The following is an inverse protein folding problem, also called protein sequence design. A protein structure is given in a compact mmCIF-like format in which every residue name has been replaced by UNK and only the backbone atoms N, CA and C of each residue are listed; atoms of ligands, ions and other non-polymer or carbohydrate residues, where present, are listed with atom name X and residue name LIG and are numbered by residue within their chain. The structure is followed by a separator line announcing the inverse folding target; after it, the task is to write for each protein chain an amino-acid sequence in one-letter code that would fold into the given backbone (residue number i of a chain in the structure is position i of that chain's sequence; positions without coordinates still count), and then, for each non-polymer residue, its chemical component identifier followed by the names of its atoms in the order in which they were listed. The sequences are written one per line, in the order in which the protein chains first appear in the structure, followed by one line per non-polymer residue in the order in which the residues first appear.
data_IF_042903510602
#
_entry.id   IF_042903510602
#
_cell.length_a   1.000
_cell.length_b   1.000
_cell.length_c   1.000
_cell.angle_alpha   90.00
_cell.angle_beta   90.00
_cell.angle_gamma   90.00
#
_symmetry.space_group_name_H-M   'P 1'
#
loop_
_entity.id
_entity.type
_entity.pdbx_description
1 polymer ?
#
# COMPACT_ATOMS: atom_id res chain seq x y z
N UNK A 1 -37.11 13.38 18.13
CA UNK A 1 -36.14 12.84 17.98
C UNK A 1 -35.92 12.25 19.69
N UNK A 2 -36.10 10.39 19.66
CA UNK A 2 -35.88 10.42 21.27
C UNK A 2 -34.75 10.36 21.79
N UNK A 3 -34.63 11.02 22.81
CA UNK A 3 -33.50 11.15 23.67
C UNK A 3 -33.36 9.62 24.37
N UNK A 4 -32.14 9.13 24.41
CA UNK A 4 -32.20 7.63 25.45
C UNK A 4 -31.02 8.48 26.03
N UNK A 5 -31.63 8.75 27.16
CA UNK A 5 -30.27 8.84 28.31
C UNK A 5 -30.41 7.90 29.22
N UNK A 6 -29.13 6.95 29.10
CA UNK A 6 -28.37 5.64 30.15
C UNK A 6 -28.63 6.27 31.18
N UNK A 7 -28.94 6.05 32.23
CA UNK A 7 -29.42 6.40 33.88
C UNK A 7 -28.46 5.11 34.43
N UNK A 8 -27.40 5.20 34.88
CA UNK A 8 -26.70 4.28 35.48
C UNK A 8 -26.06 4.66 36.53
N UNK A 9 -26.41 4.81 37.70
CA UNK A 9 -25.94 5.22 39.26
C UNK A 9 -24.87 4.45 39.47
N UNK A 10 -23.44 5.40 39.85
CA UNK A 10 -22.80 5.35 40.51
C UNK A 10 -22.29 3.61 40.98
N UNK A 11 -23.21 3.70 42.21
CA UNK A 11 -23.03 2.55 42.98
C UNK A 11 -23.31 1.07 42.23
N UNK A 12 -23.91 0.69 41.41
CA UNK A 12 -24.83 -0.24 40.29
C UNK A 12 -23.48 -0.78 39.81
N UNK A 13 -23.49 -2.32 40.64
CA UNK A 13 -22.22 -3.10 40.36
C UNK A 13 -22.60 -3.73 38.65
N UNK A 14 -21.29 -3.61 37.93
CA UNK A 14 -21.58 -4.09 36.07
C UNK A 14 -21.83 -5.30 36.01
N UNK A 15 -22.62 -6.15 36.81
CA UNK A 15 -23.92 -7.68 36.53
C UNK A 15 -24.50 -7.18 36.21
N UNK A 16 -25.46 -6.51 36.72
CA UNK A 16 -27.07 -5.75 36.17
C UNK A 16 -27.55 -4.79 35.34
N UNK A 17 -28.51 -4.67 34.45
CA UNK A 17 -29.22 -4.96 33.54
C UNK A 17 -28.74 -2.69 33.41
N UNK A 18 -28.84 -2.67 32.71
CA UNK A 18 -28.89 -0.67 32.14
C UNK A 18 -30.19 -0.72 32.05
N UNK A 19 -31.10 0.37 32.50
CA UNK A 19 -32.08 1.06 32.11
C UNK A 19 -32.19 2.42 31.46
N UNK A 20 -33.15 2.34 30.31
CA UNK A 20 -33.28 3.37 29.33
C UNK A 20 -34.23 4.03 29.39
N UNK A 21 -35.02 5.30 29.43
CA UNK A 21 -36.04 5.80 29.29
C UNK A 21 -36.09 6.40 28.04
N UNK A 22 -37.00 6.27 27.35
CA UNK A 22 -37.32 6.03 25.76
C UNK A 22 -39.02 6.45 25.84
N UNK A 23 -39.50 7.88 25.81
CA UNK A 23 -40.34 9.01 25.39
C UNK A 23 -41.51 8.36 26.94
N UNK A 24 -41.04 8.45 27.68
CA UNK A 24 -41.98 8.58 29.22
C UNK A 24 -41.81 6.48 29.60
N UNK A 25 -41.58 6.13 28.49
CA UNK A 25 -41.14 4.46 28.77
C UNK A 25 -39.98 3.76 29.58
N UNK A 26 -39.82 3.28 30.39
CA UNK A 26 -38.79 2.13 31.18
C UNK A 26 -38.36 1.08 30.11
N UNK A 27 -37.34 1.70 29.83
CA UNK A 27 -36.86 -0.53 29.20
C UNK A 27 -35.45 -1.13 29.61
N UNK A 28 -35.82 -2.12 29.54
CA UNK A 28 -34.17 -3.02 30.52
C UNK A 28 -33.92 -3.15 29.20
N UNK A 29 -32.37 -2.94 28.95
CA UNK A 29 -31.70 -3.91 28.31
C UNK A 29 -30.94 -5.37 28.76
N UNK A 30 -32.14 -6.41 28.09
CA UNK A 30 -31.40 -7.93 28.55
C UNK A 30 -30.25 -7.78 27.92
N UNK A 31 -29.13 -8.73 28.67
CA UNK A 31 -27.52 -8.71 28.36
C UNK A 31 -27.94 -9.94 26.89
N UNK A 32 -26.82 -9.26 26.33
CA UNK A 32 -26.71 -9.98 25.37
C UNK A 32 -26.46 -11.89 25.89
N UNK A 33 -27.64 -12.85 25.80
CA UNK A 33 -27.31 -13.86 25.97
C UNK A 33 -26.67 -15.31 25.71
N UNK A 34 -26.24 -14.37 23.98
CA UNK A 34 -24.42 -14.83 23.63
C UNK A 34 -23.77 -14.24 23.16
N UNK A 35 -22.57 -13.78 23.95
CA UNK A 35 -21.28 -13.53 23.85
C UNK A 35 -20.64 -13.77 23.22
N UNK A 36 -20.56 -13.67 21.55
CA UNK A 36 -19.55 -14.45 20.68
C UNK A 36 -18.09 -13.54 21.34
N UNK A 37 -17.24 -14.70 21.53
CA UNK A 37 -15.56 -14.74 22.03
C UNK A 37 -15.20 -13.62 21.11
N UNK A 38 -14.94 -12.24 21.05
CA UNK A 38 -14.48 -11.47 20.25
C UNK A 38 -12.67 -12.05 19.90
N UNK A 39 -12.32 -13.46 20.16
CA UNK A 39 -10.83 -13.74 20.08
C UNK A 39 -10.91 -14.99 19.09
N UNK A 40 -11.96 -14.98 17.82
CA UNK A 40 -12.05 -16.16 17.05
C UNK A 40 -10.44 -15.95 16.45
N UNK A 41 -10.06 -16.67 15.90
CA UNK A 41 -8.55 -16.77 15.42
C UNK A 41 -8.38 -16.23 13.67
N UNK A 42 -9.66 -15.46 13.24
CA UNK A 42 -9.36 -14.34 12.05
C UNK A 42 -9.79 -13.32 12.65
N UNK A 43 -10.83 -12.70 14.07
CA UNK A 43 -10.17 -11.48 14.49
C UNK A 43 -9.22 -11.49 14.96
N UNK A 44 -8.31 -12.20 15.49
CA UNK A 44 -6.87 -12.41 15.62
C UNK A 44 -6.32 -11.56 14.85
N UNK A 45 -6.26 -12.40 13.67
CA UNK A 45 -5.41 -12.32 12.51
C UNK A 45 -5.76 -10.90 11.88
N UNK A 46 -7.14 -10.15 11.62
CA UNK A 46 -7.47 -9.19 11.77
C UNK A 46 -6.66 -7.76 12.41
N UNK A 47 -6.47 -7.80 13.64
CA UNK A 47 -5.97 -7.17 14.55
C UNK A 47 -4.56 -7.28 14.76
N UNK A 48 -3.70 -8.06 14.18
CA UNK A 48 -2.78 -8.35 13.87
C UNK A 48 -2.66 -7.86 12.84
N UNK A 49 -2.71 -7.86 11.33
CA UNK A 49 -2.89 -7.10 10.30
C UNK A 49 -2.81 -5.51 10.82
N UNK A 50 -3.94 -5.32 11.91
CA UNK A 50 -3.95 -3.83 11.73
C UNK A 50 -2.96 -3.32 12.24
N UNK A 51 -2.63 -3.55 13.64
CA UNK A 51 -1.38 -3.34 14.35
C UNK A 51 -0.02 -3.08 13.49
N UNK A 52 0.40 -3.93 12.91
CA UNK A 52 2.13 -4.04 11.78
C UNK A 52 1.73 -2.73 11.01
N UNK A 53 0.32 -2.68 10.02
CA UNK A 53 0.24 -1.84 9.32
C UNK A 53 0.14 -0.30 10.04
N UNK A 54 -0.56 -0.20 10.84
CA UNK A 54 -0.62 1.16 11.79
C UNK A 54 0.59 1.51 12.26
N UNK A 55 0.92 0.64 12.90
CA UNK A 55 2.65 1.09 13.40
C UNK A 55 3.52 1.02 12.49
N UNK A 56 3.50 0.78 11.37
CA UNK A 56 4.72 1.76 9.97
C UNK A 56 4.16 2.52 9.58
N UNK A 57 2.40 2.61 9.26
CA UNK A 57 2.07 4.11 8.62
C UNK A 57 1.78 5.17 9.73
N UNK A 58 2.05 5.12 10.67
CA UNK A 58 2.15 6.19 11.91
C UNK A 58 3.70 7.02 11.55
N UNK A 59 4.62 5.93 11.62
CA UNK A 59 6.02 6.35 11.20
C UNK A 59 5.99 6.92 9.62
N UNK A 60 4.99 6.86 8.72
CA UNK A 60 4.97 7.60 6.99
C UNK A 60 4.01 8.60 7.51
N UNK A 61 3.21 8.81 8.49
CA UNK A 61 2.22 10.09 8.82
C UNK A 61 3.00 11.08 7.77
N UNK A 62 4.12 12.10 7.37
CA UNK A 62 4.19 13.36 7.40
C UNK A 62 4.26 13.26 5.32
N UNK A 63 4.12 12.05 5.11
CA UNK A 63 4.38 11.61 3.66
C UNK A 63 2.27 11.06 3.24
N UNK A 64 1.95 10.23 4.28
CA UNK A 64 0.73 9.89 3.55
C UNK A 64 -0.25 10.68 3.74
N UNK A 65 -0.53 11.64 4.60
CA UNK A 65 -1.13 13.03 4.83
C UNK A 65 -1.55 13.56 3.91
N UNK A 66 -0.60 14.06 3.27
CA UNK A 66 -0.07 15.00 2.19
C UNK A 66 -0.64 14.17 0.72
N UNK A 67 0.08 12.63 0.67
CA UNK A 67 0.04 11.98 -0.60
C UNK A 67 -1.46 11.28 -1.00
N UNK A 68 -2.28 11.08 -0.31
CA UNK A 68 -3.67 10.99 -0.42
C UNK A 68 -4.73 12.03 0.04
N UNK A 69 -5.60 11.67 -1.22
CA UNK A 69 -7.18 12.85 -0.91
C UNK A 69 -7.84 12.54 0.03
N UNK A 70 -8.46 13.41 0.69
CA UNK A 70 -9.72 12.78 1.81
C UNK A 70 -10.92 12.63 0.71
N UNK A 71 -11.83 11.33 1.09
CA UNK A 71 -12.74 10.91 0.50
C UNK A 71 -14.23 10.60 1.39
N UNK A 72 -15.02 10.96 0.54
CA UNK A 72 -16.34 10.10 1.19
C UNK A 72 -16.68 9.05 1.27
N UNK A 73 -17.64 8.39 2.59
CA UNK A 73 -17.63 7.28 2.40
C UNK A 73 -19.15 7.11 2.02
N UNK A 74 -19.20 6.41 0.55
CA UNK A 74 -20.55 5.74 0.22
C UNK A 74 -21.17 4.62 0.49
N UNK A 75 -21.58 4.54 2.33
CA UNK A 75 -22.01 3.14 2.34
C UNK A 75 -23.87 3.37 2.58
N UNK A 76 -24.35 2.67 1.76
CA UNK A 76 -25.73 2.97 1.39
C UNK A 76 -26.29 2.79 3.04
N UNK A 77 -27.38 3.62 2.93
CA UNK A 77 -27.97 3.63 4.34
C UNK A 77 -27.30 4.42 5.46
N UNK A 78 -26.18 4.87 5.29
CA UNK A 78 -25.17 5.92 5.94
C UNK A 78 -25.00 6.92 6.21
N UNK A 79 -24.67 8.13 6.82
CA UNK A 79 -24.73 9.42 6.67
C UNK A 79 -23.00 9.33 6.30
N UNK A 80 -22.70 10.07 4.63
CA UNK A 80 -21.44 10.06 4.60
C UNK A 80 -20.97 11.08 5.17
N UNK A 81 -19.77 9.98 5.37
CA UNK A 81 -18.36 10.55 6.66
C UNK A 81 -17.50 11.13 5.63
N UNK A 82 -16.45 12.44 5.87
CA UNK A 82 -14.94 12.69 5.44
C UNK A 82 -14.29 11.73 6.06
N UNK A 83 -13.54 10.68 5.30
CA UNK A 83 -11.96 9.97 5.62
C UNK A 83 -10.75 10.88 4.77
N UNK A 84 -10.43 11.44 6.31
CA UNK A 84 -8.61 12.21 6.23
C UNK A 84 -7.58 11.16 5.03
N UNK A 85 -6.84 11.71 4.91
CA UNK A 85 -5.48 11.16 4.00
C UNK A 85 -5.33 9.75 4.26
N UNK A 86 -4.75 10.42 5.66
CA UNK A 86 -3.99 9.13 6.46
C UNK A 86 -4.78 7.55 6.68
N UNK A 87 -6.28 7.78 6.88
CA UNK A 87 -7.07 6.69 6.67
C UNK A 87 -7.49 6.10 5.26
N UNK A 88 -7.07 7.32 4.46
CA UNK A 88 -6.96 6.52 3.08
C UNK A 88 -6.17 5.70 2.48
N UNK A 89 -4.85 6.31 3.28
CA UNK A 89 -3.61 5.69 3.00
C UNK A 89 -3.38 4.02 4.11
N UNK A 90 -4.00 4.20 5.23
CA UNK A 90 -4.21 2.96 5.88
C UNK A 90 -4.99 1.82 5.37
N UNK A 91 -6.07 2.30 4.24
CA UNK A 91 -7.25 1.38 3.87
C UNK A 91 -6.17 0.29 2.53
N UNK A 92 -5.62 1.62 1.59
CA UNK A 92 -4.47 1.29 0.49
C UNK A 92 -3.16 0.40 1.17
N UNK A 93 -2.97 0.56 2.05
CA UNK A 93 -1.48 -0.05 2.75
C UNK A 93 -2.36 -1.18 3.14
N UNK A 94 -2.92 -1.51 4.25
CA UNK A 94 -4.34 -2.83 3.80
C UNK A 94 -4.30 -3.72 2.94
N UNK A 95 -4.99 -3.24 1.82
CA UNK A 95 -5.24 -3.87 0.56
C UNK A 95 -4.14 -4.50 -0.20
N UNK A 96 -3.07 -3.75 0.11
CA UNK A 96 -1.91 -4.17 -1.23
C UNK A 96 -0.54 -4.02 -0.70
N UNK A 97 -0.51 -3.16 0.55
CA UNK A 97 0.76 -3.59 1.27
C UNK A 97 1.17 -4.67 2.44
N UNK A 98 0.79 -5.47 2.27
CA UNK A 98 0.59 -6.62 3.36
C UNK A 98 0.70 -7.77 2.46
N UNK A 99 1.51 -8.10 3.14
CA UNK A 99 1.90 -9.78 2.81
C UNK A 99 1.63 -10.83 4.08
N UNK A 100 1.20 -12.16 3.97
CA UNK A 100 1.94 -12.64 5.01
C UNK A 100 3.03 -13.64 4.96
N UNK A 101 3.92 -13.61 5.90
CA UNK A 101 5.35 -14.12 6.39
C UNK A 101 5.40 -15.43 6.94
N UNK A 102 6.56 -15.46 7.84
CA UNK A 102 6.49 -17.08 8.56
C UNK A 102 5.62 -16.80 9.64
N UNK A 103 5.57 -15.63 10.48
CA UNK A 103 5.26 -15.26 11.78
C UNK A 103 4.06 -14.42 11.92
N UNK A 104 3.52 -14.16 10.75
CA UNK A 104 2.59 -13.55 11.19
C UNK A 104 2.57 -12.51 9.57
N UNK A 105 1.17 -11.59 9.67
CA UNK A 105 1.35 -10.15 8.76
C UNK A 105 2.47 -9.52 8.68
N UNK A 106 3.25 -8.97 7.74
CA UNK A 106 4.21 -8.43 7.46
C UNK A 106 3.91 -7.28 6.22
N UNK A 107 4.80 -5.98 6.26
CA UNK A 107 4.80 -4.65 5.40
C UNK A 107 5.49 -5.55 4.02
N UNK A 108 4.41 -5.58 3.16
CA UNK A 108 5.16 -5.96 1.63
C UNK A 108 5.65 -4.42 1.48
N UNK A 109 6.76 -4.04 1.45
CA UNK A 109 7.30 -2.41 1.13
C UNK A 109 7.87 -2.17 -0.10
N UNK A 110 7.79 -2.97 -1.22
CA UNK A 110 7.60 -3.43 -2.32
C UNK A 110 6.36 -2.58 -2.83
N UNK A 111 5.23 -2.85 -2.40
CA UNK A 111 3.77 -2.65 -2.72
C UNK A 111 3.19 -1.55 -2.05
N UNK A 112 4.10 -0.64 -0.95
CA UNK A 112 3.35 0.29 -0.09
C UNK A 112 3.39 1.51 -0.98
N UNK A 113 1.89 1.85 -1.12
CA UNK A 113 1.72 3.26 -2.11
C UNK A 113 1.58 4.50 -0.52
N UNK A 114 2.63 5.45 -0.57
CA UNK A 114 2.54 6.52 0.36
C UNK A 114 1.88 7.83 -0.40
N UNK A 115 1.06 8.05 -1.86
CA UNK A 115 0.27 8.82 -2.63
C UNK A 115 -0.04 8.15 -3.36
N UNK A 116 -1.64 8.82 -3.96
CA UNK A 116 -2.32 8.22 -4.71
C UNK A 116 -2.38 9.23 -6.01
N UNK A 117 -1.28 10.00 -6.25
CA UNK A 117 -0.78 10.36 -7.71
C UNK A 117 -0.35 9.91 -8.77
N UNK A 118 0.03 10.28 -9.87
CA UNK A 118 0.91 9.77 -11.09
C UNK A 118 2.02 8.78 -10.76
N UNK A 119 2.16 7.64 -11.25
CA UNK A 119 3.01 6.89 -10.99
C UNK A 119 5.04 7.62 -11.37
N UNK A 120 5.90 7.56 -10.70
CA UNK A 120 7.17 7.81 -11.20
C UNK A 120 8.22 6.95 -11.76
N UNK A 121 7.54 6.03 -12.38
CA UNK A 121 8.62 4.85 -13.15
C UNK A 121 9.28 5.71 -14.19
N UNK A 122 8.74 6.47 -14.87
CA UNK A 122 9.67 7.20 -15.97
C UNK A 122 10.36 8.20 -15.32
N UNK A 123 10.53 8.57 -14.33
CA UNK A 123 11.84 9.16 -13.38
C UNK A 123 12.51 8.77 -12.12
N UNK A 124 13.10 7.37 -12.11
CA UNK A 124 13.56 6.86 -10.99
C UNK A 124 14.38 7.35 -10.58
N UNK A 125 14.36 7.16 -9.55
CA UNK A 125 15.50 7.73 -8.23
C UNK A 125 16.98 6.55 -8.44
N UNK A 126 17.55 7.01 -8.05
CA UNK A 126 19.18 6.16 -7.62
C UNK A 126 19.71 6.60 -6.63
N UNK A 127 19.99 5.68 -5.57
CA UNK A 127 20.53 5.99 -4.22
C UNK A 127 21.79 4.68 -4.11
N UNK A 128 22.61 5.45 -3.49
CA UNK A 128 24.00 5.01 -3.07
C UNK A 128 24.40 5.42 -1.35
N UNK A 129 24.94 4.46 -0.63
CA UNK A 129 24.66 4.99 0.94
C UNK A 129 26.71 4.74 0.92
N UNK A 130 27.33 5.37 1.27
CA UNK A 130 28.60 5.27 2.26
C UNK A 130 28.87 5.88 3.36
N UNK A 131 28.48 4.64 4.19
CA UNK A 131 28.63 4.53 6.29
C UNK A 131 27.25 5.57 6.48
N UNK A 132 27.39 6.90 6.55
CA UNK A 132 26.26 7.70 7.20
C UNK A 132 26.11 8.93 5.94
N UNK A 133 26.33 8.70 4.75
CA UNK A 133 26.56 9.47 3.45
C UNK A 133 25.54 9.07 2.63
N UNK A 134 24.41 9.22 2.04
CA UNK A 134 23.66 9.01 1.03
C UNK A 134 23.82 9.68 0.07
N UNK A 135 23.87 9.33 -1.58
CA UNK A 135 23.81 9.66 -2.02
C UNK A 135 22.45 9.90 -3.18
N UNK A 136 21.82 10.45 -3.72
CA UNK A 136 20.69 10.49 -4.33
C UNK A 136 20.61 11.04 -5.97
N UNK A 137 20.46 10.71 -6.91
CA UNK A 137 20.82 10.68 -8.13
C UNK A 137 18.79 10.13 -8.79
N UNK A 138 18.76 11.70 -9.91
CA UNK A 138 17.56 11.60 -10.69
C UNK A 138 18.42 11.02 -12.53
N UNK A 139 18.49 10.30 -12.55
CA UNK A 139 18.87 10.19 -14.04
C UNK A 139 18.39 10.63 -15.42
N UNK A 140 17.08 10.34 -15.33
CA UNK A 140 16.30 11.03 -15.82
C UNK A 140 15.50 12.35 -15.69
N UNK A 141 15.77 12.91 -14.53
CA UNK A 141 15.53 14.05 -14.02
C UNK A 141 14.02 13.75 -13.32
N UNK A 142 13.52 15.09 -12.93
CA UNK A 142 11.97 14.61 -12.71
C UNK A 142 11.03 15.54 -13.32
N UNK A 143 9.80 14.86 -12.70
CA UNK A 143 8.72 15.41 -13.58
C UNK A 143 8.98 17.07 -14.00
N UNK A 144 7.95 17.72 -15.06
CA UNK A 144 8.27 19.22 -15.61
C UNK A 144 7.40 19.78 -14.31
N UNK A 145 8.17 20.94 -13.84
CA UNK A 145 7.43 21.69 -12.62
C UNK A 145 7.93 21.33 -11.47
N UNK A 146 8.49 19.94 -11.13
CA UNK A 146 8.77 19.38 -10.03
C UNK A 146 9.53 21.05 -8.93
N UNK A 147 8.92 20.92 -7.78
CA UNK A 147 9.85 22.25 -7.09
C UNK A 147 10.79 21.75 -5.84
N UNK A 148 10.30 20.44 -5.08
CA UNK A 148 10.29 19.70 -3.92
C UNK A 148 10.42 18.23 -3.88
N UNK A 149 11.39 17.30 -2.99
CA UNK A 149 11.16 16.35 -3.33
C UNK A 149 11.09 16.04 -1.42
N UNK A 150 10.44 15.19 -1.23
CA UNK A 150 10.42 14.17 -0.07
C UNK A 150 10.64 13.03 0.09
N UNK A 151 11.12 12.74 1.03
CA UNK A 151 12.37 11.68 0.92
C UNK A 151 11.56 10.50 2.33
N UNK A 152 11.24 9.43 2.92
CA UNK A 152 11.34 8.93 4.06
C UNK A 152 12.32 7.92 3.42
N UNK A 153 13.21 7.42 4.50
CA UNK A 153 14.08 6.13 4.31
C UNK A 153 13.76 5.47 6.22
N UNK A 154 13.40 4.63 5.47
CA UNK A 154 12.98 3.45 6.51
C UNK A 154 14.17 2.37 6.76
N UNK A 155 14.10 1.65 7.93
CA UNK A 155 14.97 0.72 8.51
C UNK A 155 13.68 -0.55 8.53
N UNK A 156 13.93 -1.23 8.20
CA UNK A 156 12.80 -2.35 8.63
C UNK A 156 13.36 -3.26 10.09
N UNK A 157 14.75 -3.43 10.06
CA UNK A 157 15.02 -4.33 11.15
C UNK A 157 15.50 -3.22 12.41
N UNK A 158 15.50 -2.11 11.90
CA UNK A 158 15.25 -1.09 13.45
C UNK A 158 14.14 -0.71 14.11
N UNK A 159 12.74 -0.88 12.92
CA UNK A 159 11.39 -0.41 12.89
C UNK A 159 11.61 1.53 13.37
N UNK A 160 12.56 1.82 12.39
CA UNK A 160 12.60 3.72 12.45
C UNK A 160 12.47 4.20 10.79
N UNK A 161 12.01 5.35 10.79
CA UNK A 161 12.41 6.05 9.91
C UNK A 161 12.52 7.54 9.61
N UNK A 162 13.78 7.76 8.70
CA UNK A 162 13.56 9.34 8.68
C UNK A 162 13.48 9.61 7.14
N UNK A 163 12.63 11.79 7.62
CA UNK A 163 12.09 12.18 7.01
C UNK A 163 13.17 13.06 6.33
N UNK A 164 13.19 13.37 4.96
CA UNK A 164 14.14 14.49 4.74
C UNK A 164 13.31 15.08 3.33
N UNK A 165 13.29 16.32 3.10
CA UNK A 165 13.09 17.13 2.35
C UNK A 165 14.23 18.11 1.59
N UNK A 166 14.08 17.96 0.24
CA UNK A 166 15.12 19.24 -0.40
C UNK A 166 14.13 19.67 -1.62
N UNK A 167 14.85 20.79 -2.02
CA UNK A 167 14.15 21.41 -3.63
C UNK A 167 14.59 20.15 -4.54
N UNK A 168 14.26 20.43 -5.95
CA UNK A 168 14.00 19.42 -7.05
C UNK A 168 15.48 19.81 -8.01
N UNK A 169 16.10 18.37 -7.27
CA UNK A 169 17.65 19.07 -8.43
C UNK A 169 17.64 19.28 -9.77
N UNK A 170 18.65 20.09 -10.89
CA UNK A 170 18.83 19.68 -11.69
C UNK A 170 18.92 18.56 -12.25
N UNK A 171 18.76 18.11 -13.40
CA UNK A 171 19.17 16.91 -13.91
C UNK A 171 20.63 16.36 -13.68
N UNK A 172 20.74 15.59 -13.13
CA UNK A 172 22.16 14.93 -13.34
C UNK A 172 22.65 15.34 -12.14
N UNK A 173 22.09 16.15 -11.06
CA UNK A 173 22.42 16.40 -10.15
C UNK A 173 22.04 15.93 -9.09
N UNK A 174 23.28 15.46 -7.93
CA UNK A 174 23.34 14.39 -7.16
C UNK A 174 23.42 15.06 -5.81
N UNK A 175 21.95 14.63 -4.76
CA UNK A 175 22.01 15.44 -3.70
C UNK A 175 22.62 14.26 -2.26
N UNK A 176 23.08 15.17 -1.57
CA UNK A 176 24.01 14.29 -0.47
C UNK A 176 22.93 14.60 1.02
N UNK A 177 22.64 13.53 1.35
CA UNK A 177 21.96 13.44 2.67
C UNK A 177 22.89 12.51 4.25
N UNK A 178 22.72 13.26 4.78
CA UNK A 178 23.44 12.86 6.17
C UNK A 178 22.36 11.86 6.98
N UNK A 179 22.83 10.68 6.79
CA UNK A 179 21.81 9.54 8.06
C UNK A 179 22.62 9.43 8.64
N UNK A 180 21.44 9.00 9.98
CA UNK A 180 22.02 8.59 11.12
C UNK A 180 22.30 7.36 11.47
N UNK A 181 23.16 7.16 12.73
CA UNK A 181 24.05 5.91 13.37
C UNK A 181 23.12 4.54 12.79
N UNK A 182 21.93 4.43 13.09
CA UNK A 182 21.04 3.13 13.11
C UNK A 182 20.34 2.96 11.33
N UNK A 183 20.75 4.27 10.91
CA UNK A 183 20.40 3.55 9.03
C UNK A 183 21.70 3.59 8.48
N UNK A 184 23.21 3.51 9.04
CA UNK A 184 24.18 3.86 8.24
C UNK A 184 24.43 2.39 8.14
N UNK A 185 24.24 1.08 8.43
CA UNK A 185 23.89 0.07 8.03
C UNK A 185 22.42 -0.69 7.62
N UNK A 186 23.27 -1.72 7.05
CA UNK A 186 21.69 -2.72 7.01
C UNK A 186 20.82 -2.34 5.96
N UNK A 187 19.43 -2.83 5.63
CA UNK A 187 19.00 -2.89 4.41
C UNK A 187 18.10 -1.44 4.68
N UNK A 188 17.65 -1.03 3.64
CA UNK A 188 16.84 0.49 3.81
C UNK A 188 15.81 0.69 2.59
N UNK A 189 14.46 1.31 2.91
CA UNK A 189 13.46 0.81 2.17
C UNK A 189 12.94 2.40 1.83
N UNK A 190 13.32 3.35 0.66
CA UNK A 190 13.13 4.56 0.44
C UNK A 190 12.18 4.45 -0.42
N UNK A 191 10.95 5.63 -0.01
CA UNK A 191 9.85 6.44 -0.88
C UNK A 191 10.20 7.85 -0.84
N UNK A 192 9.71 8.10 -2.09
CA UNK A 192 9.89 9.26 -2.53
C UNK A 192 8.37 10.19 -3.15
N UNK A 193 8.79 11.09 -2.46
CA UNK A 193 7.00 12.11 -3.57
C UNK A 193 7.49 13.61 -4.06
N UNK A 194 7.29 13.61 -5.02
CA UNK A 194 7.75 15.14 -5.72
C UNK A 194 6.26 16.00 -5.73
N UNK A 195 6.82 17.35 -5.32
CA UNK A 195 5.66 18.01 -5.23
C UNK A 195 5.83 19.40 -6.55
N UNK A 196 4.62 18.95 -7.48
CA UNK A 196 4.52 19.68 -8.75
C UNK A 196 3.75 20.55 -8.79
N UNK A 197 3.99 21.65 -9.24
CA UNK A 197 2.71 22.65 -9.46
C UNK A 197 1.99 22.43 -10.75
N UNK A 198 1.12 22.27 -9.99
CA UNK A 198 -0.75 22.37 -10.02
C UNK A 198 -1.25 21.34 -9.46
N UNK A 199 -2.20 21.18 -9.52
CA UNK A 199 -3.75 20.43 -8.65
C UNK A 199 -3.39 18.78 -8.12
N UNK A 200 -2.37 18.33 -9.02
CA UNK A 200 -1.73 16.90 -9.04
C UNK A 200 -0.34 16.69 -8.22
N UNK A 201 -0.29 16.69 -7.18
CA UNK A 201 -0.65 15.52 -6.29
C UNK A 201 0.28 14.67 -6.23
N UNK A 202 1.96 14.41 -5.28
CA UNK A 202 2.34 13.19 -4.88
C UNK A 202 2.44 11.88 -5.86
N UNK A 203 3.51 12.38 -6.81
CA UNK A 203 3.91 10.60 -7.28
C UNK A 203 4.96 10.24 -6.39
N UNK A 204 5.11 8.88 -5.74
CA UNK A 204 5.64 7.71 -4.97
C UNK A 204 6.22 6.64 -5.78
N UNK A 205 7.59 7.14 -5.36
CA UNK A 205 8.73 6.00 -6.04
C UNK A 205 9.42 5.08 -4.72
N UNK A 206 9.71 4.23 -4.97
CA UNK A 206 10.06 3.17 -4.05
C UNK A 206 11.70 2.58 -4.36
N UNK A 207 12.32 2.81 -4.17
CA UNK A 207 13.55 2.05 -3.94
C UNK A 207 14.38 1.37 -2.76
N UNK A 208 14.73 0.14 -3.03
CA UNK A 208 15.68 -0.64 -1.71
C UNK A 208 17.03 -0.61 -2.35
N UNK A 209 17.71 -0.55 -1.19
CA UNK A 209 18.86 -0.15 -1.06
C UNK A 209 19.15 -1.44 0.23
N UNK A 210 20.51 -2.48 -0.30
CA UNK A 210 21.00 -3.53 0.17
C UNK A 210 21.74 -3.03 1.24
N UNK A 211 22.20 -4.24 2.55
CA UNK A 211 23.34 -4.06 3.21
C UNK A 211 24.62 -4.49 2.18
N UNK A 212 25.43 -3.21 2.28
CA UNK A 212 26.91 -3.08 1.13
C UNK A 212 26.96 -1.73 0.38
N UNK A 213 27.94 -1.56 -0.04
CA UNK A 213 28.44 0.09 -0.78
C UNK A 213 27.85 -0.75 -2.15
N UNK A 214 26.70 -1.13 -2.52
CA UNK A 214 26.41 -1.10 -3.94
C UNK A 214 25.06 -0.08 -4.44
N UNK A 215 25.63 0.14 -5.58
CA UNK A 215 24.35 0.78 -6.27
C UNK A 215 23.34 0.40 -5.75
N UNK A 216 21.97 0.80 -5.21
CA UNK A 216 20.66 0.47 -5.15
C UNK A 216 19.95 0.19 -6.79
N UNK A 217 20.01 -1.45 -6.92
CA UNK A 217 19.17 -1.72 -7.90
C UNK A 217 17.65 -1.51 -8.11
N UNK A 218 17.15 -0.56 -9.15
CA UNK A 218 15.76 -0.07 -9.55
C UNK A 218 15.09 -1.70 -9.54
N UNK A 219 14.00 -1.80 -8.98
CA UNK A 219 13.30 -2.77 -9.13
C UNK A 219 11.56 -2.09 -9.67
N UNK A 220 11.07 -2.46 -10.56
CA UNK A 220 9.89 -2.47 -11.40
C UNK A 220 8.97 -2.55 -9.99
N UNK A 221 7.78 -2.05 -9.21
CA UNK A 221 6.73 -2.65 -8.74
C UNK A 221 5.58 -3.01 -9.85
N UNK A 222 5.55 -4.20 -10.81
CA UNK A 222 4.20 -4.20 -11.93
C UNK A 222 3.60 -4.47 -11.36
N UNK A 223 2.74 -3.23 -11.50
CA UNK A 223 1.04 -3.56 -11.29
C UNK A 223 0.66 -4.27 -12.74
N UNK A 224 0.46 -5.28 -12.72
CA UNK A 224 -0.31 -6.29 -13.96
C UNK A 224 -1.28 -6.96 -13.36
N UNK A 225 -2.70 -6.15 -13.25
CA UNK A 225 -3.69 -6.72 -13.12
C UNK A 225 -4.26 -7.12 -14.72
N UNK A 226 -4.05 -7.73 -14.95
CA UNK A 226 -4.69 -8.76 -15.86
C UNK A 226 -5.22 -10.34 -15.92
N UNK A 227 -7.01 -10.22 -15.83
CA UNK A 227 -8.04 -11.12 -15.50
C UNK A 227 -7.46 -12.55 -16.19
N UNK A 228 -7.39 -13.84 -15.58
CA UNK A 228 -7.23 -14.91 -15.54
C UNK A 228 -8.64 -15.32 -16.73
N UNK A 229 -8.85 -14.83 -17.70
CA UNK A 229 -9.67 -15.53 -18.36
C UNK A 229 -9.29 -17.15 -18.61
N UNK A 230 -9.53 -18.12 -17.89
CA UNK A 230 -9.54 -19.80 -17.78
C UNK A 230 -10.51 -19.97 -19.33
N UNK A 231 -10.04 -20.40 -20.38
CA UNK A 231 -10.48 -21.07 -21.72
C UNK A 231 -11.14 -22.24 -21.25
N UNK A 232 -12.60 -22.57 -21.52
CA UNK A 232 -13.28 -23.80 -21.12
C UNK A 232 -12.50 -25.04 -21.91
N UNK A 233 -12.65 -26.01 -21.35
CA UNK A 233 -12.40 -27.21 -21.51
C UNK A 233 -13.37 -28.28 -22.79
N UNK A 234 -12.63 -29.00 -23.76
CA UNK A 234 -13.12 -30.01 -24.70
C UNK A 234 -12.86 -29.69 -26.17
N UNK A 235 -12.21 -30.14 -27.12
CA UNK A 235 -12.09 -31.25 -26.99
C UNK A 235 -11.23 -32.22 -28.50
N UNK A 236 -10.94 -33.01 -28.96
CA UNK A 236 -9.46 -33.62 -29.11
C UNK A 236 -9.38 -32.71 -30.97
N UNK A 237 -7.59 -32.60 -30.99
CA UNK A 237 -7.36 -32.39 -32.85
C UNK A 237 -6.51 -33.68 -32.93
N UNK A 238 -7.10 -34.86 -33.76
CA UNK A 238 -6.54 -35.37 -34.33
C UNK A 238 -5.67 -35.29 -35.79
N UNK A 239 -4.52 -35.21 -35.86
CA UNK A 239 -3.47 -35.49 -37.25
C UNK A 239 -2.44 -35.89 -37.21
N UNK A 240 -1.99 -37.37 -38.16
CA UNK A 240 -0.88 -37.52 -38.35
C UNK A 240 -0.66 -36.62 -39.75
N UNK A 241 0.78 -36.79 -39.85
CA UNK A 241 0.87 -36.83 -41.35
C UNK A 241 1.43 -37.94 -41.53
N UNK A 242 1.36 -38.66 -43.17
CA UNK A 242 2.05 -39.67 -43.68
C UNK A 242 2.73 -39.51 -44.35
N UNK A 243 3.91 -40.16 -44.43
CA UNK A 243 5.08 -40.44 -45.36
C UNK A 243 5.41 -40.33 -46.57
N UNK A 244 5.80 -39.72 -47.95
CA UNK A 244 6.06 -39.58 -48.83
C UNK A 244 6.30 -41.11 -49.90
N UNK A 245 5.59 -41.26 -51.44
CA UNK A 245 6.44 -41.46 -52.69
C UNK A 245 5.63 -41.52 -53.34
N UNK A 246 5.88 -41.84 -54.45
CA UNK A 246 5.89 -41.62 -55.77
C UNK A 246 5.36 -41.01 -57.17
N UNK A 247 6.03 -40.70 -58.20
CA UNK A 247 6.36 -40.81 -59.16
C UNK A 247 5.03 -39.85 -60.30
N UNK A 248 5.05 -38.84 -60.72
CA UNK A 248 5.28 -38.77 -62.30
C UNK A 248 4.28 -38.57 -63.38
N UNK A 249 4.02 -37.80 -64.30
CA UNK A 249 2.79 -36.84 -64.78
C UNK A 249 2.29 -37.27 -65.93
N UNK A 250 1.33 -36.41 -66.28
CA UNK A 250 0.42 -36.51 -67.68
C UNK A 250 -0.74 -35.37 -67.66
N UNK A 251 0.03 -34.50 -68.30
CA UNK A 251 -1.26 -33.40 -69.42
C UNK A 251 -2.82 -33.55 -68.92
N UNK A 252 -2.98 -31.65 -69.32
CA UNK A 252 -3.20 -31.21 -70.38
C UNK A 252 -4.37 -31.08 -70.93
N UNK A 253 -4.69 -29.46 -71.39
CA UNK A 253 -6.50 -29.31 -71.40
C UNK A 253 -7.26 -29.12 -70.46
N UNK A 254 -7.82 -27.84 -70.07
CA UNK A 254 -8.76 -27.02 -71.54
C UNK A 254 -10.36 -27.65 -71.56
N UNK A 255 -11.04 -26.81 -70.62
CA UNK A 255 -13.03 -26.90 -71.19
C UNK A 255 -13.62 -26.73 -70.27
#
# INVERSE_FOLDING_TARGET
MARITPVRPKYWPKSEPVVYVVADKEYIRARAENIRNPRTKRQQENRSRMAVASHFLAQMQPMATRGFQPTMTNRPGWESRRVGGYHVALGVLLKRGMQKGKDGWEIDYQNVKLSDGNSLDMYPMGAQRHGREMSISFPKGLPKGAKRVRMAIHSAGKGRTLHVSFDAPRQREMVKISVPKWAAGGKLHLYYTVEVSGKSRWASGYVHLAAGRSPGRFRMSNETGAGRNTPPAGQPSSNEPTRPRGHSPGDAGAG
#
